data_IF_298591102169
#
_entry.id   IF_298591102169
#
_cell.length_a   1.000
_cell.length_b   1.000
_cell.length_c   1.000
_cell.angle_alpha   90.00
_cell.angle_beta   90.00
_cell.angle_gamma   90.00
#
_symmetry.space_group_name_H-M   'P 1'
#
loop_
_entity.id
_entity.type
_entity.pdbx_description
1 polymer ?
#
# COMPACT_ATOMS: atom_id res chain seq x y z
N UNK A 1 12.64 -12.79 -15.59
CA UNK A 1 12.36 -11.90 -14.79
C UNK A 1 11.17 -11.49 -15.79
N UNK A 2 10.40 -11.57 -15.63
CA UNK A 2 8.92 -11.16 -16.49
C UNK A 2 9.39 -9.77 -17.30
N UNK A 3 8.61 -10.49 -18.70
CA UNK A 3 7.82 -8.80 -19.21
C UNK A 3 6.39 -9.43 -20.37
N UNK A 4 5.66 -9.64 -19.86
CA UNK A 4 4.31 -9.59 -20.84
C UNK A 4 4.24 -10.05 -21.91
N UNK A 5 3.57 -11.32 -22.17
CA UNK A 5 2.79 -12.13 -23.33
C UNK A 5 2.03 -10.79 -23.50
N UNK A 6 2.38 -10.42 -24.91
CA UNK A 6 1.73 -9.00 -25.12
C UNK A 6 0.27 -9.53 -26.42
N UNK A 7 -0.33 -10.02 -25.54
CA UNK A 7 -1.56 -11.08 -26.73
C UNK A 7 -1.94 -10.36 -27.39
N UNK A 8 -1.69 -10.80 -28.98
CA UNK A 8 -1.65 -10.25 -30.18
C UNK A 8 -3.19 -9.82 -30.64
N UNK A 9 -3.69 -9.06 -30.18
CA UNK A 9 -5.24 -8.68 -30.58
C UNK A 9 -5.10 -7.66 -31.94
N UNK A 10 -5.92 -8.77 -32.50
CA UNK A 10 -6.11 -8.39 -34.61
C UNK A 10 -7.14 -7.48 -34.50
N UNK A 11 -6.73 -6.44 -34.30
CA UNK A 11 -7.98 -4.69 -34.55
C UNK A 11 -8.00 -4.63 -36.35
N UNK A 12 -9.29 -5.04 -36.85
CA UNK A 12 -9.88 -5.10 -38.16
C UNK A 12 -9.72 -3.62 -38.19
N UNK A 13 -8.84 -3.72 -39.78
CA UNK A 13 -8.96 -2.13 -40.57
C UNK A 13 -9.95 -1.34 -40.79
N UNK A 14 -10.04 0.29 -40.09
CA UNK A 14 -11.14 1.01 -39.67
C UNK A 14 -11.97 0.94 -38.77
N UNK A 15 -11.20 0.04 -37.55
CA UNK A 15 -12.53 0.09 -36.30
C UNK A 15 -11.46 1.44 -35.20
N UNK A 16 -9.82 1.14 -35.75
CA UNK A 16 -9.04 2.06 -34.92
C UNK A 16 -9.82 3.37 -34.20
N UNK A 17 -10.13 4.88 -35.31
CA UNK A 17 -10.46 5.95 -35.06
C UNK A 17 -11.79 6.01 -33.94
N UNK A 18 -13.12 5.24 -34.79
CA UNK A 18 -14.11 5.11 -34.33
C UNK A 18 -13.91 4.61 -32.66
N UNK A 19 -13.61 3.29 -32.19
CA UNK A 19 -13.78 2.77 -30.97
C UNK A 19 -12.45 2.99 -30.21
N UNK A 20 -11.42 3.87 -30.30
CA UNK A 20 -10.37 4.20 -29.70
C UNK A 20 -10.67 4.11 -28.43
N UNK A 21 -11.69 4.95 -27.17
CA UNK A 21 -11.85 4.87 -26.14
C UNK A 21 -12.26 3.67 -25.92
N UNK A 22 -13.50 2.91 -26.04
CA UNK A 22 -13.26 1.40 -25.81
C UNK A 22 -12.57 0.62 -26.01
N UNK A 23 -11.76 0.22 -27.03
CA UNK A 23 -10.29 -0.61 -27.06
C UNK A 23 -9.40 -0.41 -26.48
N UNK A 24 -9.02 0.71 -25.45
CA UNK A 24 -8.56 1.19 -24.49
C UNK A 24 -9.27 0.46 -22.84
N UNK A 25 -10.55 0.69 -23.06
CA UNK A 25 -11.19 -0.22 -22.01
C UNK A 25 -11.32 -1.42 -21.98
N UNK A 26 -11.45 -2.04 -22.93
CA UNK A 26 -11.31 -3.88 -23.53
C UNK A 26 -9.66 -3.93 -22.41
N UNK A 27 -8.77 -3.23 -23.45
CA UNK A 27 -7.43 -3.89 -23.25
C UNK A 27 -7.15 -3.55 -21.67
N UNK A 28 -7.90 -2.42 -20.68
CA UNK A 28 -7.45 -2.56 -19.14
C UNK A 28 -8.05 -3.25 -18.58
N UNK A 29 -9.20 -4.18 -19.01
CA UNK A 29 -10.05 -4.22 -18.30
C UNK A 29 -9.84 -5.99 -17.76
N UNK A 30 -9.78 -5.83 -16.30
CA UNK A 30 -9.15 -7.11 -15.85
C UNK A 30 -10.51 -7.99 -15.31
N UNK A 31 -10.93 -8.52 -15.99
CA UNK A 31 -12.96 -8.73 -16.04
C UNK A 31 -12.61 -9.70 -17.14
N UNK A 32 -11.80 -9.54 -18.08
CA UNK A 32 -11.90 -10.18 -19.60
C UNK A 32 -10.39 -11.17 -19.36
N UNK A 33 -10.28 -11.97 -20.05
CA UNK A 33 -9.52 -12.76 -20.61
C UNK A 33 -8.78 -11.97 -22.34
N UNK A 34 -8.46 -12.88 -22.72
CA UNK A 34 -6.89 -12.43 -24.17
C UNK A 34 -8.14 -12.88 -25.76
N UNK A 35 -8.93 -13.76 -24.78
CA UNK A 35 -10.20 -14.44 -26.47
C UNK A 35 -11.10 -13.59 -26.17
N UNK A 36 -11.81 -13.36 -24.93
CA UNK A 36 -12.95 -12.03 -24.37
C UNK A 36 -12.49 -11.06 -25.45
N UNK A 37 -11.41 -10.31 -25.21
CA UNK A 37 -11.02 -9.33 -25.60
C UNK A 37 -11.03 -9.14 -27.06
N UNK A 38 -10.38 -10.01 -27.49
CA UNK A 38 -10.79 -10.15 -29.12
C UNK A 38 -12.49 -10.72 -29.98
N UNK A 39 -12.96 -11.37 -28.88
CA UNK A 39 -14.40 -11.70 -29.17
C UNK A 39 -15.29 -9.87 -29.45
N UNK A 40 -14.95 -9.47 -28.00
CA UNK A 40 -15.70 -8.80 -27.90
C UNK A 40 -15.06 -7.70 -29.43
N UNK A 41 -13.77 -6.99 -29.47
CA UNK A 41 -13.44 -6.61 -30.92
C UNK A 41 -13.99 -6.48 -32.07
N UNK A 42 -13.93 -8.23 -32.20
CA UNK A 42 -15.05 -8.74 -33.53
C UNK A 42 -16.28 -8.03 -33.45
N UNK A 43 -17.00 -8.22 -32.64
CA UNK A 43 -18.56 -7.39 -31.92
C UNK A 43 -18.57 -6.16 -32.44
N UNK A 44 -17.58 -5.01 -31.90
CA UNK A 44 -17.68 -3.45 -32.13
C UNK A 44 -18.36 -3.21 -33.14
N UNK A 45 -17.93 -3.32 -34.58
CA UNK A 45 -18.51 -2.85 -35.89
C UNK A 45 -20.20 -3.64 -36.11
N UNK A 46 -20.60 -4.72 -35.15
CA UNK A 46 -22.10 -5.17 -35.44
C UNK A 46 -22.91 -4.55 -33.71
N UNK A 47 -22.54 -4.08 -33.10
CA UNK A 47 -22.98 -3.46 -31.84
C UNK A 47 -23.83 -2.44 -32.08
N UNK A 48 -24.85 -1.96 -31.77
CA UNK A 48 -25.66 -0.53 -32.06
C UNK A 48 -24.98 0.39 -30.99
N UNK A 49 -25.27 1.77 -31.13
CA UNK A 49 -24.57 2.90 -30.32
C UNK A 49 -24.82 2.46 -28.58
N UNK A 50 -26.37 2.01 -28.72
CA UNK A 50 -26.80 2.09 -27.36
C UNK A 50 -25.89 0.68 -26.44
N UNK A 51 -25.79 -0.56 -27.19
CA UNK A 51 -25.44 -1.70 -26.94
C UNK A 51 -23.83 -0.69 -26.55
N UNK A 52 -23.00 -0.21 -27.67
CA UNK A 52 -21.45 0.12 -27.36
C UNK A 52 -21.52 1.07 -25.84
N UNK A 53 -22.89 2.26 -25.81
CA UNK A 53 -22.63 2.71 -24.85
C UNK A 53 -22.78 2.41 -23.20
N UNK A 54 -23.42 0.95 -23.35
CA UNK A 54 -23.68 0.30 -21.94
C UNK A 54 -22.58 -0.47 -21.88
N UNK A 55 -21.97 -0.88 -22.54
CA UNK A 55 -20.11 -1.35 -22.55
C UNK A 55 -19.78 -0.73 -21.82
N UNK A 56 -19.68 0.34 -22.59
CA UNK A 56 -18.22 1.84 -22.15
C UNK A 56 -18.87 1.81 -20.63
N UNK A 57 -19.61 2.15 -20.33
CA UNK A 57 -20.35 2.28 -19.08
C UNK A 57 -19.95 1.29 -17.88
N UNK A 58 -20.55 -0.18 -18.27
CA UNK A 58 -19.85 -0.86 -17.73
C UNK A 58 -18.55 -1.35 -17.17
N UNK A 59 -17.71 -0.92 -18.18
CA UNK A 59 -16.59 -0.98 -18.08
C UNK A 59 -15.80 0.44 -17.69
N UNK A 60 -16.51 0.91 -17.47
CA UNK A 60 -15.97 2.67 -16.80
C UNK A 60 -16.18 2.56 -15.19
N UNK A 61 -17.74 1.69 -14.86
CA UNK A 61 -17.75 1.41 -13.35
C UNK A 61 -17.19 0.28 -12.62
N UNK A 62 -16.67 -1.06 -13.67
CA UNK A 62 -15.57 -1.82 -13.25
C UNK A 62 -14.38 -0.57 -12.73
N UNK A 63 -13.70 -0.23 -13.66
CA UNK A 63 -12.83 0.79 -13.74
C UNK A 63 -12.52 1.18 -12.25
N UNK A 64 -13.34 2.43 -12.02
CA UNK A 64 -13.89 2.60 -10.77
C UNK A 64 -14.29 2.17 -9.42
N UNK A 65 -14.61 1.23 -9.64
CA UNK A 65 -14.64 0.12 -8.79
C UNK A 65 -13.48 -0.02 -7.81
N UNK A 66 -12.38 -0.98 -8.85
CA UNK A 66 -11.23 -1.20 -8.47
C UNK A 66 -10.47 0.17 -8.13
N UNK A 67 -10.61 1.35 -8.56
CA UNK A 67 -9.66 2.48 -7.99
C UNK A 67 -10.57 2.60 -6.50
N UNK A 68 -11.40 2.79 -6.24
CA UNK A 68 -12.02 2.70 -5.34
C UNK A 68 -11.41 2.20 -4.09
N UNK A 69 -11.83 0.68 -4.74
CA UNK A 69 -10.82 -0.55 -3.78
C UNK A 69 -9.48 -0.43 -3.45
N UNK A 70 -8.33 0.14 -4.41
CA UNK A 70 -7.33 0.40 -4.42
C UNK A 70 -6.72 2.05 -3.21
N UNK A 71 -7.75 2.62 -3.45
CA UNK A 71 -7.71 4.04 -2.83
C UNK A 71 -8.09 3.45 -1.24
N UNK A 72 -9.00 2.64 -0.64
CA UNK A 72 -9.59 2.52 0.35
C UNK A 72 -8.30 1.10 0.91
N UNK A 73 -8.31 0.53 -0.06
CA UNK A 73 -6.71 -0.25 0.89
C UNK A 73 -5.50 0.73 1.00
N UNK A 74 -4.94 1.27 0.03
CA UNK A 74 -3.68 2.37 0.39
C UNK A 74 -4.16 3.32 1.28
N UNK A 75 -5.18 3.83 1.81
CA UNK A 75 -5.29 4.44 3.04
C UNK A 75 -5.23 3.54 3.88
N UNK A 76 -5.81 2.19 4.01
CA UNK A 76 -5.55 1.40 5.45
C UNK A 76 -4.15 0.91 5.84
N UNK A 77 -3.64 0.34 4.86
CA UNK A 77 -1.94 0.11 4.92
C UNK A 77 -1.48 1.54 5.40
N UNK A 78 -1.65 2.53 4.52
CA UNK A 78 -1.18 4.31 5.46
C UNK A 78 -1.40 4.01 6.56
N UNK A 79 -2.88 4.36 7.54
CA UNK A 79 -3.00 4.07 8.65
C UNK A 79 -1.80 2.93 9.56
N UNK A 80 -2.29 1.91 9.14
CA UNK A 80 -1.99 0.56 9.64
C UNK A 80 -0.44 0.64 10.19
N UNK A 81 0.64 1.38 9.20
CA UNK A 81 1.58 1.87 9.23
C UNK A 81 2.07 2.38 9.89
N UNK A 82 1.15 3.90 10.10
CA UNK A 82 1.47 5.02 11.24
C UNK A 82 1.25 4.65 12.71
N UNK A 83 0.02 3.77 12.90
CA UNK A 83 -0.18 3.46 13.93
C UNK A 83 0.78 2.53 14.50
N UNK A 84 1.04 1.33 14.03
CA UNK A 84 2.15 0.94 14.22
C UNK A 84 3.68 1.09 14.65
N UNK A 85 4.09 2.18 13.58
CA UNK A 85 5.10 3.47 14.22
C UNK A 85 5.20 3.91 15.34
N UNK A 86 3.75 4.57 15.67
CA UNK A 86 4.04 5.10 16.88
C UNK A 86 3.45 4.96 17.87
N UNK A 87 2.97 3.24 17.99
CA UNK A 87 3.04 2.35 19.05
C UNK A 87 4.46 1.90 19.45
N UNK A 88 4.78 1.71 18.43
CA UNK A 88 6.80 1.33 18.43
C UNK A 88 7.12 2.42 19.03
N UNK A 89 7.49 3.71 18.64
CA UNK A 89 8.13 4.78 19.06
C UNK A 89 7.69 4.91 20.61
N UNK A 90 6.56 4.79 21.27
CA UNK A 90 5.87 4.97 22.52
C UNK A 90 6.51 3.76 22.82
N UNK A 91 6.64 3.12 23.04
CA UNK A 91 7.35 1.35 23.38
C UNK A 91 8.78 1.69 23.68
N UNK A 92 9.61 2.36 23.01
CA UNK A 92 11.19 2.34 23.12
C UNK A 92 11.31 3.43 24.02
N UNK A 93 10.16 5.12 23.64
CA UNK A 93 10.63 5.68 25.00
C UNK A 93 10.09 5.20 26.13
N UNK A 94 9.05 4.22 26.52
CA UNK A 94 8.86 3.72 27.89
C UNK A 94 10.37 2.85 28.39
N UNK A 95 10.85 1.92 27.40
CA UNK A 95 11.84 1.65 27.72
C UNK A 95 13.14 1.93 28.36
N UNK A 96 13.29 3.16 26.92
CA UNK A 96 14.70 4.16 27.59
C UNK A 96 14.27 5.10 28.49
N UNK A 97 13.52 5.31 28.91
CA UNK A 97 12.98 5.87 29.97
C UNK A 97 13.41 4.98 31.52
N UNK A 98 13.00 3.97 31.53
CA UNK A 98 12.80 2.90 32.64
C UNK A 98 14.59 2.57 32.66
N UNK A 99 14.89 2.20 31.14
CA UNK A 99 16.73 2.50 31.47
C UNK A 99 17.39 3.45 32.36
N UNK A 100 16.75 4.49 31.96
CA UNK A 100 17.67 5.97 32.51
C UNK A 100 17.29 5.78 33.83
N UNK A 101 16.01 5.35 34.47
CA UNK A 101 16.00 5.54 35.67
C UNK A 101 16.85 4.24 36.44
N UNK A 102 16.45 3.16 36.44
CA UNK A 102 17.34 1.75 36.62
C UNK A 102 19.04 2.40 36.81
N UNK A 103 19.50 3.42 35.84
CA UNK A 103 21.03 3.44 35.92
C UNK A 103 21.02 4.93 36.76
N UNK A 104 20.16 5.85 37.12
CA UNK A 104 20.12 7.04 38.07
C UNK A 104 20.26 6.28 39.73
N UNK A 105 19.13 5.27 39.79
CA UNK A 105 19.04 4.83 40.87
C UNK A 105 20.30 3.77 41.41
N UNK A 106 21.01 3.13 40.15
CA UNK A 106 22.09 2.21 40.57
C UNK A 106 23.44 3.30 41.02
N UNK A 107 23.36 4.72 40.60
CA UNK A 107 24.39 5.25 40.24
C UNK A 107 24.72 5.82 41.59
N UNK A 108 23.05 6.30 42.05
CA UNK A 108 22.90 7.02 43.41
C UNK A 108 23.49 6.03 44.85
N UNK A 109 23.24 4.54 44.45
CA UNK A 109 23.49 3.63 45.19
C UNK A 109 24.92 3.21 45.73
N UNK A 110 25.84 3.35 44.15
CA UNK A 110 26.93 2.98 44.32
C UNK A 110 27.76 4.36 45.09
N UNK A 111 26.67 5.58 44.89
CA UNK A 111 27.61 6.93 44.84
C UNK A 111 27.47 7.10 46.81
N UNK A 112 26.47 6.65 47.22
CA UNK A 112 25.78 6.18 48.78
C UNK A 112 27.18 5.47 49.48
N UNK A 113 27.50 4.29 48.73
CA UNK A 113 28.21 3.23 49.29
C UNK A 113 29.79 3.70 49.19
N UNK A 114 29.86 4.87 47.89
CA UNK A 114 31.24 5.14 47.87
C UNK A 114 31.19 6.47 49.23
N UNK A 115 30.82 7.21 49.31
CA UNK A 115 30.52 8.22 50.25
C UNK A 115 30.70 7.64 51.91
N UNK A 116 29.99 6.62 52.10
CA UNK A 116 30.34 5.90 53.53
C UNK A 116 31.07 4.94 53.26
N UNK A 117 32.14 4.64 52.86
CA UNK A 117 33.82 4.36 52.49
C UNK A 117 34.66 5.31 52.88
N UNK A 118 34.11 6.37 52.33
CA UNK A 118 35.27 7.59 52.61
C UNK A 118 34.79 8.18 54.05
N UNK A 119 33.85 8.22 54.58
CA UNK A 119 33.44 8.80 55.97
C UNK A 119 34.14 7.98 56.59
N UNK A 120 34.32 6.39 56.42
CA UNK A 120 34.51 5.35 57.45
C UNK A 120 36.39 5.68 57.44
N UNK A 121 36.49 6.06 56.66
CA UNK A 121 38.35 6.08 56.32
C UNK A 121 38.77 7.48 56.90
N UNK A 122 38.37 8.74 57.30
CA UNK A 122 38.29 9.88 57.78
C UNK A 122 38.10 10.09 59.28
N UNK A 123 37.05 8.74 59.73
CA UNK A 123 36.61 8.58 61.35
C UNK A 123 38.16 7.44 61.74
N UNK A 124 38.65 6.68 61.24
CA UNK A 124 39.98 5.86 61.35
C UNK A 124 41.21 6.48 61.82
N UNK A 125 40.88 7.39 61.34
CA UNK A 125 42.52 8.40 61.23
C UNK A 125 42.69 9.70 62.62
#
# INVERSE_FOLDING_TARGET
>A
MSDSDSSRLVIPAGTNDKFEKILSLIKDSQSMNDEERQYWINILPVMTPDQLKNLIEILENERDQLNAIDKKYAGKIKKINNEELVQKTQSDRKVMKKKRRDAEAKEDVQNSQSLENVLDKIENL
#
